data_IF_916523694123
#
_entry.id   IF_916523694123
#
_cell.length_a   1.000
_cell.length_b   1.000
_cell.length_c   1.000
_cell.angle_alpha   90.00
_cell.angle_beta   90.00
_cell.angle_gamma   90.00
#
_symmetry.space_group_name_H-M   'P 1'
#
loop_
_entity.id
_entity.type
_entity.pdbx_description
1 polymer ?
#
# COMPACT_ATOMS: atom_id res chain seq x y z
N UNK A 1 -1.35 -32.66 3.53
CA UNK A 1 0.35 -31.76 3.32
C UNK A 1 1.50 -32.35 4.38
N UNK A 2 1.39 -32.82 5.18
CA UNK A 2 2.60 -33.07 5.76
C UNK A 2 3.64 -34.14 5.08
N UNK A 3 2.81 -34.93 4.09
CA UNK A 3 4.15 -36.20 3.44
C UNK A 3 4.31 -35.43 2.06
N UNK A 4 3.74 -34.54 1.51
CA UNK A 4 3.72 -33.43 0.16
C UNK A 4 5.26 -32.77 0.65
N UNK A 5 5.66 -32.06 1.50
CA UNK A 5 6.26 -31.38 2.15
C UNK A 5 7.26 -32.04 2.31
N UNK A 6 7.60 -33.22 2.93
CA UNK A 6 8.56 -34.08 3.21
C UNK A 6 9.18 -34.04 1.69
N UNK A 7 8.39 -34.58 0.88
CA UNK A 7 8.96 -34.86 -0.63
C UNK A 7 9.77 -33.84 -0.94
N UNK A 8 8.70 -33.00 -1.52
CA UNK A 8 9.31 -32.10 -2.14
C UNK A 8 10.50 -30.89 -1.65
N UNK A 9 10.47 -31.15 -0.29
CA UNK A 9 11.15 -30.34 0.99
C UNK A 9 11.22 -28.75 0.32
N UNK A 10 10.34 -28.25 0.29
CA UNK A 10 10.50 -26.87 -0.74
C UNK A 10 11.41 -25.58 0.60
N UNK A 11 12.21 -24.93 -0.30
CA UNK A 11 12.55 -23.77 0.27
C UNK A 11 11.54 -22.99 1.14
N UNK A 12 10.24 -22.64 0.60
CA UNK A 12 8.99 -21.99 0.57
C UNK A 12 8.05 -22.02 0.50
N UNK A 13 6.80 -21.87 1.37
CA UNK A 13 5.46 -21.99 0.79
C UNK A 13 4.78 -21.11 1.03
N UNK A 14 3.98 -20.71 -0.20
CA UNK A 14 3.32 -19.66 0.01
C UNK A 14 2.02 -19.57 -0.16
N UNK A 15 0.82 -19.14 0.85
CA UNK A 15 -0.63 -19.53 0.90
C UNK A 15 -0.99 -18.26 -0.56
N UNK A 16 -1.37 -18.92 -1.55
CA UNK A 16 -2.37 -18.15 -2.29
C UNK A 16 -4.01 -17.50 -1.25
N UNK A 17 -4.25 -16.60 -1.69
CA UNK A 17 -5.42 -15.89 -1.27
C UNK A 17 -7.01 -16.13 -2.79
N UNK A 18 -6.11 -16.67 -3.69
CA UNK A 18 -6.95 -16.79 -4.83
C UNK A 18 -7.04 -18.59 -5.29
N UNK A 19 -8.16 -19.17 -6.11
CA UNK A 19 -8.59 -20.15 -6.12
C UNK A 19 -9.12 -20.30 -7.31
N UNK A 20 -9.66 -21.43 -7.22
CA UNK A 20 -10.75 -21.86 -8.47
C UNK A 20 -11.44 -20.99 -8.75
N UNK A 21 -12.05 -20.32 -7.78
CA UNK A 21 -13.47 -19.56 -8.50
C UNK A 21 -12.93 -18.39 -8.81
N UNK A 22 -11.32 -17.75 -8.34
CA UNK A 22 -10.88 -16.52 -9.25
C UNK A 22 -10.20 -16.74 -10.70
N UNK A 23 -9.69 -18.27 -10.55
CA UNK A 23 -9.22 -18.47 -11.82
C UNK A 23 -10.13 -18.85 -12.73
N UNK A 24 -11.14 -19.13 -12.73
CA UNK A 24 -12.71 -19.15 -13.28
C UNK A 24 -12.99 -18.11 -13.82
N UNK A 25 -13.07 -16.61 -13.20
CA UNK A 25 -13.37 -15.26 -13.48
C UNK A 25 -12.44 -14.92 -14.17
N UNK A 26 -10.82 -15.47 -14.13
CA UNK A 26 -9.85 -14.66 -14.32
C UNK A 26 -9.94 -14.97 -16.20
N UNK A 27 -10.23 -16.30 -16.34
CA UNK A 27 -10.31 -16.72 -17.75
C UNK A 27 -11.41 -16.29 -18.98
N UNK A 28 -12.28 -15.48 -18.02
CA UNK A 28 -13.35 -15.23 -18.57
C UNK A 28 -13.07 -13.47 -18.91
N UNK A 29 -12.52 -12.78 -18.80
CA UNK A 29 -12.00 -11.98 -18.90
C UNK A 29 -11.16 -11.89 -19.88
N UNK A 30 -11.47 -10.96 -20.86
CA UNK A 30 -10.76 -10.56 -22.29
C UNK A 30 -9.13 -10.94 -22.47
N UNK A 31 -8.15 -11.15 -22.98
CA UNK A 31 -7.20 -11.99 -23.51
C UNK A 31 -6.44 -10.62 -23.15
N UNK A 32 -6.68 -9.45 -23.31
CA UNK A 32 -5.42 -8.39 -22.72
C UNK A 32 -5.01 -7.76 -21.41
N UNK A 33 -5.73 -8.57 -20.11
CA UNK A 33 -5.50 -8.55 -18.72
C UNK A 33 -3.85 -9.07 -18.23
N UNK A 34 -2.93 -8.47 -18.55
CA UNK A 34 -1.51 -8.86 -18.09
C UNK A 34 -2.02 -8.54 -16.48
N UNK A 35 -0.64 -9.17 -16.02
CA UNK A 35 -0.48 -9.92 -14.45
C UNK A 35 -0.71 -8.37 -14.00
N UNK A 36 0.36 -7.58 -14.60
CA UNK A 36 0.61 -6.20 -13.87
C UNK A 36 -0.57 -5.31 -13.65
N UNK A 37 -1.37 -5.28 -15.13
CA UNK A 37 -2.34 -4.63 -14.76
C UNK A 37 -3.33 -4.83 -13.04
N UNK A 38 -3.07 -6.01 -12.76
CA UNK A 38 -3.91 -6.12 -11.66
C UNK A 38 -3.59 -5.45 -10.36
N UNK A 39 -2.50 -5.09 -9.88
CA UNK A 39 -1.84 -4.26 -9.13
C UNK A 39 -2.31 -3.15 -9.82
N UNK A 40 -1.80 -2.37 -10.47
CA UNK A 40 -2.22 -0.88 -11.30
C UNK A 40 -4.45 -0.68 -11.50
N UNK A 41 -4.70 -1.87 -11.51
CA UNK A 41 -6.60 -1.95 -11.38
C UNK A 41 -6.63 -1.76 -10.06
N UNK A 42 -5.86 -2.18 -8.79
CA UNK A 42 -5.81 -2.16 -7.32
C UNK A 42 -5.87 -1.02 -7.25
N UNK A 43 -4.59 0.04 -7.76
CA UNK A 43 -4.33 0.96 -7.78
C UNK A 43 -5.36 2.43 -7.82
N UNK A 44 -5.90 1.66 -8.97
CA UNK A 44 -6.62 2.79 -9.93
C UNK A 44 -7.89 2.98 -9.13
N UNK A 45 -8.58 1.86 -8.74
CA UNK A 45 -9.55 1.08 -8.26
C UNK A 45 -9.70 1.68 -6.59
N UNK A 46 -8.93 2.07 -6.34
CA UNK A 46 -8.66 1.96 -4.82
C UNK A 46 -8.70 3.71 -5.01
N UNK A 47 -8.18 4.22 -5.63
CA UNK A 47 -7.92 5.85 -5.60
C UNK A 47 -9.45 5.77 -5.49
N UNK A 48 -10.56 5.34 -6.86
CA UNK A 48 -11.20 5.92 -7.36
C UNK A 48 -12.54 5.81 -6.17
N UNK A 49 -12.41 4.35 -5.40
CA UNK A 49 -13.35 3.89 -4.75
C UNK A 49 -12.94 5.14 -2.77
N UNK A 50 -11.61 6.23 -3.10
CA UNK A 50 -11.79 6.65 -1.78
C UNK A 50 -11.94 8.27 -2.14
N UNK A 51 -12.34 8.66 -3.09
CA UNK A 51 -13.32 9.59 -3.99
C UNK A 51 -12.08 10.48 -4.59
N UNK A 52 -10.73 9.88 -4.99
CA UNK A 52 -9.80 10.46 -5.99
C UNK A 52 -10.11 10.28 -7.60
N UNK A 53 -11.18 11.18 -8.00
CA UNK A 53 -11.61 10.99 -9.76
C UNK A 53 -10.68 11.79 -10.21
N UNK A 54 -9.80 12.52 -9.66
CA UNK A 54 -8.95 13.61 -10.82
C UNK A 54 -7.59 12.93 -10.21
N UNK A 55 -7.55 11.29 -10.05
CA UNK A 55 -5.59 10.83 -10.36
C UNK A 55 -5.18 11.54 -9.44
N UNK A 56 -5.16 12.69 -8.64
CA UNK A 56 -4.07 12.94 -7.67
C UNK A 56 -3.31 12.35 -7.06
N UNK A 57 -3.20 10.61 -6.99
CA UNK A 57 -2.41 10.19 -6.48
C UNK A 57 -1.10 9.59 -7.28
N UNK A 58 -1.31 9.88 -8.37
CA UNK A 58 -0.32 10.23 -9.92
C UNK A 58 0.74 11.11 -9.55
N UNK A 59 -0.31 12.51 -9.08
CA UNK A 59 1.06 13.68 -8.96
C UNK A 59 1.48 13.62 -7.49
N UNK A 60 1.02 13.34 -6.43
CA UNK A 60 1.91 12.69 -5.21
C UNK A 60 2.96 11.64 -5.90
N UNK A 61 2.52 10.26 -6.69
CA UNK A 61 4.02 9.89 -7.32
C UNK A 61 4.75 10.28 -7.66
N UNK A 62 4.27 11.28 -8.79
CA UNK A 62 5.43 12.33 -9.40
C UNK A 62 6.62 13.27 -8.34
N UNK A 63 5.44 13.43 -7.78
CA UNK A 63 6.41 14.78 -7.02
C UNK A 63 7.18 13.83 -5.98
N UNK A 64 7.08 12.22 -5.62
CA UNK A 64 8.21 11.79 -4.42
C UNK A 64 9.03 10.70 -5.13
N UNK A 65 8.66 10.26 -6.14
CA UNK A 65 9.39 8.95 -6.65
C UNK A 65 10.90 8.87 -7.24
N UNK A 66 11.37 10.34 -7.65
CA UNK A 66 12.90 10.96 -7.76
C UNK A 66 13.59 10.17 -6.37
N UNK A 67 13.08 10.92 -5.19
CA UNK A 67 13.41 10.68 -3.74
C UNK A 67 13.33 9.76 -3.59
N UNK A 68 12.79 8.59 -3.45
CA UNK A 68 12.86 7.13 -3.13
C UNK A 68 13.24 5.87 -4.62
N UNK A 69 14.14 6.82 -5.67
CA UNK A 69 14.26 5.80 -6.63
C UNK A 69 15.17 4.39 -6.07
N UNK A 70 16.20 4.70 -5.16
CA UNK A 70 17.10 4.02 -4.90
C UNK A 70 16.89 3.38 -3.39
N UNK A 71 15.72 3.31 -2.91
CA UNK A 71 15.27 2.96 -1.49
C UNK A 71 14.98 1.48 -1.34
N UNK A 72 15.86 0.82 -1.32
CA UNK A 72 16.18 -0.87 -0.73
C UNK A 72 14.50 -1.64 -0.01
N UNK A 73 14.76 -0.58 0.81
CA UNK A 73 13.72 -0.66 2.31
C UNK A 73 12.13 -0.01 2.11
N UNK A 74 12.33 0.53 1.00
CA UNK A 74 10.50 0.75 0.67
C UNK A 74 10.61 0.78 -1.22
N UNK A 75 10.74 -0.59 -1.56
CA UNK A 75 10.39 -0.83 -3.01
C UNK A 75 9.75 0.12 -3.76
N UNK A 76 10.26 1.15 -5.07
CA UNK A 76 9.79 1.63 -6.12
C UNK A 76 8.21 1.20 -6.16
N UNK A 77 7.96 0.22 -6.38
CA UNK A 77 6.40 -0.61 -7.27
C UNK A 77 5.86 -0.13 -5.92
N UNK A 78 5.52 -0.13 -4.58
CA UNK A 78 4.76 0.48 -3.64
C UNK A 78 4.68 2.02 -3.69
N UNK A 79 5.47 2.92 -4.30
CA UNK A 79 5.12 4.21 -4.00
C UNK A 79 3.40 4.08 -4.91
N UNK A 80 3.18 3.96 -6.33
CA UNK A 80 1.51 4.09 -6.34
C UNK A 80 1.01 3.89 -5.52
N UNK A 81 0.90 2.42 -4.98
CA UNK A 81 -0.46 1.91 -4.43
C UNK A 81 -0.44 3.03 -2.73
N UNK A 82 0.94 2.98 -2.32
CA UNK A 82 0.84 4.23 -1.18
C UNK A 82 0.40 5.45 -1.36
N UNK A 83 0.47 6.07 -2.88
CA UNK A 83 -0.31 7.30 -3.12
C UNK A 83 -1.79 6.79 -3.07
N UNK A 84 -2.22 5.95 -3.64
CA UNK A 84 -3.41 5.88 -4.02
C UNK A 84 -4.67 5.36 -2.55
N UNK A 85 -3.38 4.92 -1.60
CA UNK A 85 -4.17 4.47 -0.16
C UNK A 85 -4.28 5.87 0.46
N UNK A 86 -3.17 6.75 0.68
CA UNK A 86 -3.12 7.92 1.09
C UNK A 86 -4.64 8.96 1.56
N UNK A 87 -5.55 9.07 0.47
CA UNK A 87 -6.73 9.32 0.91
C UNK A 87 -7.54 8.87 1.42
N UNK A 88 -7.23 7.26 1.96
CA UNK A 88 -8.25 6.45 2.54
C UNK A 88 -9.48 7.25 4.11
N UNK A 89 -8.31 8.60 4.49
CA UNK A 89 -9.05 8.99 5.51
C UNK A 89 -10.00 9.85 5.55
N UNK A 90 -10.88 10.29 4.14
CA UNK A 90 -11.97 10.57 3.19
C UNK A 90 -13.01 9.39 4.83
N UNK A 91 -13.60 10.52 5.07
CA UNK A 91 -14.98 10.34 5.42
C UNK A 91 -15.24 9.59 7.24
N UNK A 92 -13.58 9.86 7.46
CA UNK A 92 -13.38 9.97 9.22
C UNK A 92 -13.29 11.31 9.74
N UNK A 93 -13.49 11.01 10.89
CA UNK A 93 -13.18 11.66 12.24
C UNK A 93 -11.97 12.31 12.12
N UNK A 94 -11.34 13.63 13.36
CA UNK A 94 -10.69 13.76 13.34
C UNK A 94 -9.62 13.10 14.15
N UNK A 95 -10.55 12.08 15.64
CA UNK A 95 -9.85 11.36 15.91
C UNK A 95 -9.40 10.17 15.99
N UNK A 96 -7.90 9.84 16.21
CA UNK A 96 -7.33 8.37 15.76
C UNK A 96 -7.18 7.94 14.25
N UNK A 97 -6.97 8.84 13.16
CA UNK A 97 -7.22 8.76 12.11
C UNK A 97 -6.11 8.04 11.43
N UNK A 98 -4.56 7.97 11.87
CA UNK A 98 -3.62 7.24 11.80
C UNK A 98 -3.81 6.07 12.38
N UNK A 99 -4.38 5.54 12.95
CA UNK A 99 -4.76 3.92 13.64
C UNK A 99 -5.30 3.48 12.71
N UNK A 100 -6.62 4.26 12.55
CA UNK A 100 -7.74 4.35 11.46
C UNK A 100 -7.65 3.71 9.77
N UNK A 101 -6.22 4.46 9.38
CA UNK A 101 -6.13 4.38 8.10
C UNK A 101 -5.22 3.17 8.05
N UNK A 102 -4.48 3.13 8.95
CA UNK A 102 -3.61 2.06 9.28
C UNK A 102 -3.70 1.02 8.99
N UNK A 103 -4.86 0.63 10.17
CA UNK A 103 -6.14 -0.84 10.17
C UNK A 103 -6.69 -0.76 9.03
N UNK A 104 -7.09 0.05 8.29
CA UNK A 104 -7.97 -0.11 7.03
C UNK A 104 -6.96 -0.48 5.76
N UNK A 105 -5.52 -0.09 5.24
CA UNK A 105 -5.05 -0.64 4.85
C UNK A 105 -4.61 -2.00 4.55
N UNK A 106 -4.42 -2.61 6.00
CA UNK A 106 -4.19 -3.69 6.84
C UNK A 106 -4.82 -4.55 6.25
N UNK A 107 -6.38 -4.43 6.04
CA UNK A 107 -7.18 -5.37 5.90
C UNK A 107 -7.80 -5.21 4.19
N UNK A 108 -7.42 -4.09 3.78
CA UNK A 108 -7.64 -3.89 2.38
C UNK A 108 -7.26 -5.12 1.77
N UNK A 109 -8.07 -5.90 0.77
CA UNK A 109 -7.63 -6.85 0.47
C UNK A 109 -6.88 -6.98 -0.58
N UNK A 110 -5.87 -7.00 -1.11
CA UNK A 110 -4.70 -6.61 -2.17
C UNK A 110 -4.16 -7.61 -2.85
N UNK A 111 -4.30 -7.82 -4.20
CA UNK A 111 -3.83 -8.80 -4.98
C UNK A 111 -2.52 -8.12 -5.10
N UNK A 112 -1.46 -8.87 -5.48
CA UNK A 112 0.02 -9.07 -5.85
C UNK A 112 0.83 -8.30 -4.67
N UNK A 113 0.59 -8.02 -3.40
CA UNK A 113 1.03 -7.46 -2.32
C UNK A 113 1.25 -8.25 -1.16
N UNK A 114 2.41 -8.85 -0.80
CA UNK A 114 2.69 -9.61 0.20
C UNK A 114 2.24 -8.97 1.81
N UNK A 115 2.40 -9.80 2.56
CA UNK A 115 2.19 -9.94 4.21
C UNK A 115 2.78 -8.30 4.07
N UNK A 116 4.35 -8.70 3.95
CA UNK A 116 5.28 -7.43 4.26
C UNK A 116 4.65 -6.08 3.89
N UNK A 117 4.66 -6.08 2.24
CA UNK A 117 4.29 -4.93 1.29
C UNK A 117 2.89 -4.35 1.91
N UNK A 118 2.07 -4.62 2.63
CA UNK A 118 0.97 -4.17 3.23
C UNK A 118 0.85 -3.56 4.64
N UNK A 119 2.28 -4.40 5.38
CA UNK A 119 2.47 -3.54 6.37
C UNK A 119 3.32 -2.52 6.07
N UNK A 120 4.54 -2.53 5.01
CA UNK A 120 4.93 -1.30 4.70
C UNK A 120 4.23 -0.12 4.40
N UNK A 121 2.80 -0.21 3.40
CA UNK A 121 1.80 1.10 3.27
C UNK A 121 1.33 1.38 4.54
N UNK A 122 0.75 0.26 5.20
CA UNK A 122 0.12 0.78 6.27
C UNK A 122 1.07 1.86 7.32
N UNK A 123 1.95 1.48 7.12
CA UNK A 123 2.43 1.84 7.96
C UNK A 123 2.73 2.90 7.52
N UNK A 124 3.74 3.61 5.84
CA UNK A 124 3.28 4.74 5.38
C UNK A 124 2.48 5.36 5.45
N UNK A 125 1.27 4.87 5.49
CA UNK A 125 -0.49 5.62 5.60
C UNK A 125 -0.32 6.24 6.97
N UNK A 126 -0.21 5.38 8.41
CA UNK A 126 0.06 6.12 8.97
C UNK A 126 0.72 7.09 9.60
N UNK A 127 2.35 7.19 9.16
CA UNK A 127 2.89 8.52 9.35
C UNK A 127 2.12 9.20 8.28
N UNK A 128 1.50 9.06 7.07
CA UNK A 128 1.06 10.14 6.59
C UNK A 128 0.31 11.59 7.36
N UNK A 129 -0.47 10.63 8.16
CA UNK A 129 -1.26 10.80 9.16
C UNK A 129 -1.31 11.54 10.52
N UNK A 130 -0.30 10.50 11.18
CA UNK A 130 0.55 11.12 12.29
C UNK A 130 2.17 11.65 11.90
N UNK A 131 1.83 12.56 13.22
CA UNK A 131 3.60 13.12 13.30
C UNK A 131 4.04 12.21 14.26
N UNK A 132 4.72 13.19 15.18
CA UNK A 132 5.71 12.26 16.08
C UNK A 132 5.22 11.79 17.58
N UNK A 133 4.19 11.82 17.79
CA UNK A 133 3.62 12.12 18.76
C UNK A 133 2.65 10.56 18.63
N UNK A 134 2.59 10.05 18.00
CA UNK A 134 1.94 8.27 18.32
C UNK A 134 2.63 7.22 17.52
N UNK A 135 2.37 5.92 17.98
CA UNK A 135 3.05 5.27 16.85
C UNK A 135 2.00 3.78 16.43
N UNK A 136 2.41 3.37 15.33
CA UNK A 136 1.10 1.81 14.60
C UNK A 136 1.78 0.98 16.13
N UNK A 137 1.03 0.17 15.74
CA UNK A 137 0.69 -1.13 16.53
C UNK A 137 2.22 -1.97 16.09
N UNK A 138 2.39 -1.40 17.27
CA UNK A 138 4.17 -2.60 17.74
C UNK A 138 4.56 -3.74 17.72
N UNK A 139 3.05 -4.79 17.42
CA UNK A 139 3.09 -6.09 17.47
C UNK A 139 3.06 -6.33 15.88
N UNK A 140 2.59 -5.42 14.87
CA UNK A 140 3.04 -5.60 13.27
C UNK A 140 4.03 -5.24 12.98
N UNK A 141 4.45 -3.59 13.80
CA UNK A 141 5.71 -3.04 13.45
C UNK A 141 6.66 -3.51 13.50
N UNK A 142 6.74 -4.53 14.40
CA UNK A 142 7.93 -5.64 14.82
C UNK A 142 8.35 -6.52 13.51
N UNK A 143 7.20 -6.81 12.68
CA UNK A 143 7.76 -7.83 11.40
C UNK A 143 8.86 -6.97 10.50
N UNK A 144 8.50 -5.26 10.37
CA UNK A 144 10.00 -4.68 9.56
C UNK A 144 11.10 -4.37 10.56
N UNK A 145 12.18 -4.36 9.73
CA UNK A 145 13.41 -4.49 10.05
C UNK A 145 13.23 -2.22 10.65
N UNK A 146 14.34 -2.39 11.51
CA UNK A 146 14.52 -0.76 11.49
C UNK A 146 14.70 -0.32 10.59
N UNK A 147 15.36 -0.25 9.29
CA UNK A 147 15.24 0.04 7.83
C UNK A 147 14.43 0.78 7.48
N UNK A 148 13.36 -0.38 6.98
CA UNK A 148 12.12 -0.72 6.72
C UNK A 148 11.00 0.88 7.15
N UNK A 149 11.14 0.61 8.62
CA UNK A 149 10.41 1.25 9.37
C UNK A 149 10.56 2.94 9.37
N UNK A 150 11.79 2.88 9.14
CA UNK A 150 12.69 4.12 8.53
C UNK A 150 11.90 5.13 7.71
N UNK A 151 12.17 3.99 6.31
CA UNK A 151 11.57 4.62 4.95
C UNK A 151 10.54 3.99 5.02
N UNK A 152 9.52 3.89 5.50
CA UNK A 152 7.82 3.95 5.68
C UNK A 152 8.07 5.92 6.60
N UNK A 153 8.23 5.71 7.30
CA UNK A 153 8.31 7.01 7.84
C UNK A 153 8.75 8.30 6.98
N UNK A 154 9.35 7.97 5.97
CA UNK A 154 10.31 9.18 5.29
C UNK A 154 9.43 9.44 4.14
N UNK A 155 8.30 7.96 3.55
CA UNK A 155 7.83 7.83 2.31
C UNK A 155 6.31 8.95 3.14
N UNK A 156 6.30 8.35 4.36
CA UNK A 156 4.49 8.91 4.96
C UNK A 156 4.46 10.42 5.30
N UNK A 157 5.68 10.82 5.53
CA UNK A 157 6.33 12.22 5.73
C UNK A 157 6.50 12.84 4.54
N UNK A 158 6.94 12.33 3.16
CA UNK A 158 7.25 12.97 1.89
C UNK A 158 5.49 13.12 1.82
N UNK A 159 4.41 12.57 1.93
CA UNK A 159 3.18 12.31 1.48
C UNK A 159 2.42 13.52 2.16
N UNK A 160 2.68 13.47 3.27
CA UNK A 160 2.00 14.73 4.26
C UNK A 160 2.62 16.00 3.78
N UNK A 161 3.63 16.46 3.77
CA UNK A 161 4.62 17.62 2.74
C UNK A 161 3.46 17.85 1.38
N UNK A 162 3.91 16.60 0.83
CA UNK A 162 2.70 17.03 -0.55
C UNK A 162 1.52 17.02 -0.81
N UNK A 163 0.60 16.59 0.11
CA UNK A 163 -0.88 16.92 0.92
C UNK A 163 -0.75 18.10 1.35
N UNK A 164 0.19 18.68 2.11
CA UNK A 164 -0.08 20.10 2.49
C UNK A 164 -0.05 21.44 2.00
N UNK A 165 1.07 20.91 0.67
CA UNK A 165 1.37 21.81 -0.64
C UNK A 165 -0.29 21.84 -1.56
N UNK A 166 -0.38 20.66 -1.56
CA UNK A 166 -1.69 21.04 -2.47
C UNK A 166 -2.34 21.41 -2.20
N UNK A 167 -3.29 21.06 -1.27
CA UNK A 167 -3.59 21.76 0.02
C UNK A 167 -3.65 23.63 0.14
N UNK A 168 -3.07 23.92 -0.42
CA UNK A 168 -2.22 25.71 -0.12
C UNK A 168 -2.19 25.84 -1.69
N UNK A 169 -1.96 25.36 -2.57
CA UNK A 169 -2.32 25.25 -3.86
C UNK A 169 -3.74 25.83 -4.68
N UNK A 170 -4.17 26.96 -4.82
CA UNK A 170 -5.46 26.91 -5.83
C UNK A 170 -5.46 26.49 -7.37
N UNK A 171 -4.60 25.29 -7.29
CA UNK A 171 -3.95 25.30 -9.13
C UNK A 171 -3.92 23.66 -9.51
N UNK A 172 -4.34 22.88 -8.19
CA UNK A 172 -4.67 21.55 -8.51
C UNK A 172 -5.96 20.90 -8.55
#
# INVERSE_FOLDING_TARGET
MSALLVLVSPEKVVCSISGLREGTLIKNLPENFAAEDTLDAFISYSAFKNGDYGENYIKYFDFIKNIFSDNENFPLRLLPAVCSLSGMDWGMGAFQKAELVFSQILNTPTLKLSHYDRIKLACAGFWRHCGVKYYPDLTILKLLNNNEIKACKQVGSALRLASGIANMSSIF
#
